data_IF_513504080107
#
_entry.id   IF_513504080107
#
_cell.length_a   1.000
_cell.length_b   1.000
_cell.length_c   1.000
_cell.angle_alpha   90.00
_cell.angle_beta   90.00
_cell.angle_gamma   90.00
#
_symmetry.space_group_name_H-M   'P 1'
#
loop_
_entity.id
_entity.type
_entity.pdbx_description
1 polymer ?
#
# COMPACT_ATOMS: atom_id res chain seq x y z
N UNK A 1 5.29 -21.45 -2.65
CA UNK A 1 5.37 -19.98 -3.59
C UNK A 1 5.23 -18.84 -3.26
N UNK A 2 6.10 -18.13 -3.47
CA UNK A 2 6.51 -16.89 -3.44
C UNK A 2 6.25 -15.80 -4.47
N UNK A 3 5.13 -15.08 -4.33
CA UNK A 3 4.92 -14.12 -5.56
C UNK A 3 6.12 -12.92 -5.15
N UNK A 4 6.21 -12.02 -6.34
CA UNK A 4 6.56 -11.19 -6.35
C UNK A 4 6.08 -9.78 -6.32
N UNK A 5 6.62 -8.79 -5.61
CA UNK A 5 4.98 -7.42 -5.14
C UNK A 5 5.89 -6.37 -5.65
N UNK A 6 5.08 -5.76 -7.09
CA UNK A 6 5.43 -4.70 -7.29
C UNK A 6 4.70 -3.26 -7.00
N UNK A 7 5.76 -2.63 -6.21
CA UNK A 7 5.05 -0.78 -5.50
C UNK A 7 4.83 -0.31 -7.11
N UNK A 8 3.60 0.54 -7.85
CA UNK A 8 3.46 1.09 -8.80
C UNK A 8 4.01 2.24 -8.49
N UNK A 9 4.58 3.43 -8.92
CA UNK A 9 5.41 5.30 -8.83
C UNK A 9 4.53 5.40 -7.82
N UNK A 10 3.21 5.29 -8.33
CA UNK A 10 2.19 6.56 -7.62
C UNK A 10 2.12 6.02 -6.33
N UNK A 11 1.90 4.87 -5.79
CA UNK A 11 1.94 4.42 -4.27
C UNK A 11 2.82 4.34 -3.32
N UNK A 12 4.32 4.32 -4.17
CA UNK A 12 5.49 4.76 -3.55
C UNK A 12 5.32 6.36 -3.16
N UNK A 13 5.02 7.38 -3.74
CA UNK A 13 5.07 8.51 -3.86
C UNK A 13 3.92 8.41 -2.43
N UNK A 14 2.86 8.04 -2.71
CA UNK A 14 1.40 8.51 -1.31
C UNK A 14 1.97 7.88 -0.13
N UNK A 15 3.14 6.83 0.20
CA UNK A 15 3.78 6.13 1.39
C UNK A 15 4.99 7.57 1.23
N UNK A 16 5.37 7.96 0.38
CA UNK A 16 5.88 8.89 0.98
C UNK A 16 6.01 10.14 1.55
N UNK A 17 4.62 10.62 0.85
CA UNK A 17 3.36 11.69 1.42
C UNK A 17 3.06 11.62 2.60
N UNK A 18 2.51 10.75 2.58
CA UNK A 18 2.07 9.80 3.98
C UNK A 18 3.19 10.06 5.43
N UNK A 19 4.34 9.55 4.81
CA UNK A 19 5.65 9.43 6.05
C UNK A 19 5.64 10.84 6.61
N UNK A 20 5.86 11.89 5.29
CA UNK A 20 6.19 13.10 5.41
C UNK A 20 5.01 14.27 6.31
N UNK A 21 4.07 13.74 6.16
CA UNK A 21 2.49 14.19 6.95
C UNK A 21 2.54 13.61 8.41
N UNK A 22 3.20 12.46 8.41
CA UNK A 22 2.87 12.26 9.74
C UNK A 22 4.24 12.38 10.69
N UNK A 23 5.65 12.54 9.70
CA UNK A 23 6.67 12.83 10.83
C UNK A 23 6.49 14.76 11.16
N UNK A 24 5.62 15.96 10.49
CA UNK A 24 5.49 16.91 11.03
C UNK A 24 5.08 17.13 12.29
N UNK A 25 4.56 15.93 12.75
CA UNK A 25 3.69 15.45 14.12
C UNK A 25 4.98 14.69 15.31
N UNK A 26 5.25 13.63 14.76
CA UNK A 26 6.13 12.86 15.19
C UNK A 26 6.92 12.57 14.46
N UNK A 27 8.20 11.96 14.34
CA UNK A 27 8.87 11.32 13.39
C UNK A 27 9.19 9.94 13.62
N UNK A 28 9.12 9.61 15.24
CA UNK A 28 8.79 8.58 15.97
C UNK A 28 7.71 7.77 15.33
N UNK A 29 6.70 8.20 15.34
CA UNK A 29 5.13 7.95 15.07
C UNK A 29 5.51 7.49 13.06
N UNK A 30 5.59 8.37 12.20
CA UNK A 30 6.12 8.23 11.07
C UNK A 30 6.65 6.94 10.59
N UNK A 31 8.13 6.42 11.10
CA UNK A 31 8.78 5.76 11.45
C UNK A 31 7.94 4.73 11.50
N UNK A 32 7.16 4.39 12.74
CA UNK A 32 6.90 3.33 13.08
C UNK A 32 5.52 3.11 12.40
N UNK A 33 4.97 3.82 11.66
CA UNK A 33 3.96 3.73 10.44
C UNK A 33 4.22 3.46 9.11
N UNK A 34 5.87 3.86 9.04
CA UNK A 34 6.74 3.31 7.36
C UNK A 34 7.14 1.51 7.71
N UNK A 35 7.29 1.55 8.88
CA UNK A 35 7.84 -0.08 9.00
C UNK A 35 6.38 -1.07 9.26
N UNK A 36 5.85 -0.39 9.84
CA UNK A 36 4.20 -1.35 9.86
C UNK A 36 3.45 -1.68 8.79
N UNK A 37 3.82 -0.78 7.21
CA UNK A 37 3.09 -0.72 6.14
C UNK A 37 3.78 -1.62 5.46
N UNK A 38 5.11 -1.41 5.41
CA UNK A 38 6.09 -1.97 4.75
C UNK A 38 5.94 -3.41 5.08
N UNK A 39 5.97 -4.16 6.64
CA UNK A 39 6.22 -5.16 7.06
C UNK A 39 4.57 -5.89 6.66
N UNK A 40 3.37 -5.12 6.03
CA UNK A 40 2.30 -5.50 5.74
C UNK A 40 2.19 -5.71 3.64
N UNK A 41 3.05 -4.98 3.29
CA UNK A 41 3.14 -5.53 2.19
C UNK A 41 4.11 -6.50 1.93
N UNK A 42 5.30 -6.54 2.83
CA UNK A 42 6.26 -8.07 2.40
C UNK A 42 5.21 -9.08 2.54
N UNK A 43 3.88 -9.42 3.43
CA UNK A 43 3.36 -10.59 3.96
C UNK A 43 2.65 -11.06 2.00
N UNK A 44 2.33 -9.66 1.84
CA UNK A 44 1.81 -10.60 0.37
C UNK A 44 2.47 -11.20 -0.82
N UNK A 45 3.80 -11.19 -0.55
CA UNK A 45 4.53 -11.91 -1.44
C UNK A 45 4.07 -13.52 -0.96
N UNK A 46 3.55 -13.77 0.44
CA UNK A 46 2.98 -15.22 0.46
C UNK A 46 1.83 -15.61 0.85
N UNK A 47 0.64 -14.42 1.21
CA UNK A 47 -0.49 -14.59 0.60
C UNK A 47 -1.38 -13.09 -0.06
N UNK A 48 -1.28 -13.29 -0.97
CA UNK A 48 -1.31 -12.34 -2.47
C UNK A 48 -3.12 -11.83 -2.25
N UNK A 49 -4.14 -12.48 -1.70
CA UNK A 49 -5.39 -12.98 -1.76
C UNK A 49 -5.92 -12.57 -0.51
N UNK A 50 -4.94 -12.49 0.78
CA UNK A 50 -5.62 -12.27 2.14
C UNK A 50 -6.51 -10.91 2.34
N UNK A 51 -6.33 -9.88 1.28
CA UNK A 51 -7.22 -9.00 1.19
C UNK A 51 -8.57 -9.22 0.61
N UNK A 52 -9.53 -8.65 0.89
CA UNK A 52 -10.68 -9.04 0.19
C UNK A 52 -10.62 -7.94 -0.89
N UNK A 53 -10.97 -8.47 -2.31
CA UNK A 53 -11.73 -7.53 -3.20
C UNK A 53 -12.23 -5.89 -2.73
N UNK A 54 -12.31 -4.93 -2.60
CA UNK A 54 -13.04 -4.15 -2.49
C UNK A 54 -14.51 -3.89 -2.26
N UNK A 55 -15.29 -3.40 -1.83
CA UNK A 55 -16.99 -3.14 -2.87
C UNK A 55 -16.96 -2.77 -4.14
N UNK A 56 -16.06 -1.62 -3.70
CA UNK A 56 -16.13 -0.82 -5.18
C UNK A 56 -15.46 -0.89 -6.26
N UNK A 57 -14.87 -1.89 -6.10
CA UNK A 57 -13.97 -2.92 -7.42
C UNK A 57 -14.97 -2.86 -8.40
N UNK A 58 -16.43 -3.35 -7.96
CA UNK A 58 -17.68 -3.75 -9.01
C UNK A 58 -18.09 -2.39 -9.51
N UNK A 59 -17.65 -1.09 -9.13
CA UNK A 59 -18.52 0.08 -10.07
C UNK A 59 -17.02 0.65 -10.39
N UNK A 60 -15.85 0.56 -10.08
CA UNK A 60 -14.44 1.35 -10.80
C UNK A 60 -13.82 0.98 -11.65
N UNK A 61 -14.69 -0.78 -12.39
CA UNK A 61 -13.98 -1.79 -13.50
C UNK A 61 -14.26 -1.38 -14.72
N UNK A 62 -15.15 -0.23 -14.86
CA UNK A 62 -15.80 0.17 -16.10
C UNK A 62 -14.94 1.30 -16.96
N UNK A 63 -13.81 2.08 -16.10
CA UNK A 63 -12.92 3.15 -16.98
C UNK A 63 -12.02 2.43 -17.16
N UNK A 64 -11.41 1.03 -17.64
CA UNK A 64 -10.28 0.74 -18.11
C UNK A 64 -10.17 0.21 -19.53
N UNK A 65 -10.94 0.38 -20.32
CA UNK A 65 -10.94 0.13 -21.59
C UNK A 65 -11.16 1.69 -22.75
N UNK A 66 -10.24 2.13 -23.03
CA UNK A 66 -9.65 2.84 -24.38
C UNK A 66 -8.97 2.73 -24.46
#
# INVERSE_FOLDING_TARGET
MLHKVEIAPEAAKEIEDLYLYVAQASLENAARWYFAIHDKIETLKESPNRCRVAFESRFYSRWGSS
#
